data_IF_368986355634
#
_entry.id   IF_368986355634
#
_cell.length_a   1.000
_cell.length_b   1.000
_cell.length_c   1.000
_cell.angle_alpha   90.00
_cell.angle_beta   90.00
_cell.angle_gamma   90.00
#
_symmetry.space_group_name_H-M   'P 1'
#
loop_
_entity.id
_entity.type
_entity.pdbx_description
1 polymer ?
#
# COMPACT_ATOMS: atom_id res chain seq x y z
N UNK A 1 2.36 2.25 -14.15
CA UNK A 1 2.60 0.80 -13.73
C UNK A 1 1.29 0.68 -13.03
N UNK A 2 1.39 -0.84 -13.24
CA UNK A 2 -0.02 -1.25 -12.47
C UNK A 2 0.45 -2.39 -11.25
N UNK A 3 -0.17 -2.89 -10.80
CA UNK A 3 -0.16 -3.74 -9.26
C UNK A 3 -0.99 -5.07 -8.94
N UNK A 4 -1.25 -5.84 -8.91
CA UNK A 4 -2.02 -6.40 -8.30
C UNK A 4 -2.47 -6.44 -6.96
N UNK A 5 -3.60 -5.99 -6.31
CA UNK A 5 -3.81 -6.13 -4.74
C UNK A 5 -5.26 -6.44 -4.44
N UNK A 6 -5.42 -6.91 -3.09
CA UNK A 6 -6.33 -7.14 -2.42
C UNK A 6 -6.74 -5.94 -2.17
N UNK A 7 -8.19 -6.03 -2.23
CA UNK A 7 -8.63 -3.77 -2.47
C UNK A 7 -10.23 -4.59 -2.06
N UNK A 8 -10.73 -3.75 -0.65
CA UNK A 8 -11.66 -3.17 0.07
C UNK A 8 -12.23 -2.53 -0.23
N UNK A 9 -13.19 -2.48 -1.30
CA UNK A 9 -13.99 -1.20 -1.69
C UNK A 9 -14.93 -0.97 -0.44
N UNK A 10 -15.57 -1.75 0.82
CA UNK A 10 -16.16 -1.28 1.29
C UNK A 10 -16.72 -2.04 2.39
N UNK A 11 -17.04 -2.04 3.39
CA UNK A 11 -17.15 -2.77 4.60
C UNK A 11 -17.26 -4.21 4.32
N UNK A 12 -17.06 -5.17 4.41
CA UNK A 12 -17.23 -6.73 4.33
C UNK A 12 -16.85 -7.04 2.89
N UNK A 13 -16.39 -6.01 1.96
CA UNK A 13 -16.69 -5.98 0.15
C UNK A 13 -15.19 -6.50 -0.26
N UNK A 14 -14.82 -7.42 -0.05
CA UNK A 14 -13.14 -7.73 -0.09
C UNK A 14 -13.02 -8.32 -1.60
N UNK A 15 -11.56 -7.76 -2.45
CA UNK A 15 -11.93 -8.59 -3.90
C UNK A 15 -10.40 -8.02 -4.33
N UNK A 16 -9.91 -8.74 -4.93
CA UNK A 16 -8.69 -8.95 -5.95
C UNK A 16 -8.76 -8.17 -7.19
N UNK A 17 -7.90 -7.31 -7.34
CA UNK A 17 -7.70 -6.28 -8.56
C UNK A 17 -6.49 -5.88 -8.60
N UNK A 18 -6.76 -5.13 -10.24
CA UNK A 18 -5.32 -4.55 -10.48
C UNK A 18 -5.73 -3.23 -10.29
N UNK A 19 -4.31 -2.35 -9.35
CA UNK A 19 -4.43 -1.20 -9.36
C UNK A 19 -3.70 -0.14 -10.05
N UNK A 20 -3.52 1.29 -10.80
CA UNK A 20 -3.12 2.18 -11.35
C UNK A 20 -2.20 2.93 -9.98
N UNK A 21 -0.37 2.78 -10.11
CA UNK A 21 0.11 3.06 -9.19
C UNK A 21 0.30 4.76 -9.88
N UNK A 22 0.66 5.79 -8.82
CA UNK A 22 1.10 6.88 -9.12
C UNK A 22 2.86 7.29 -9.66
N UNK A 23 2.98 7.53 -10.89
CA UNK A 23 4.20 7.72 -10.85
C UNK A 23 5.49 8.18 -9.72
N UNK A 24 6.54 7.47 -9.79
CA UNK A 24 7.43 7.93 -8.79
C UNK A 24 7.78 9.04 -8.57
N UNK A 25 8.07 9.83 -7.65
CA UNK A 25 8.82 11.26 -7.96
C UNK A 25 10.62 11.11 -7.99
N UNK A 26 11.09 12.19 -7.60
CA UNK A 26 12.29 12.45 -7.80
C UNK A 26 12.97 11.48 -6.31
N UNK A 27 12.35 11.70 -5.16
CA UNK A 27 13.01 11.32 -3.86
C UNK A 27 11.88 9.97 -3.48
N UNK A 28 11.29 9.61 -4.57
CA UNK A 28 10.84 7.98 -4.77
C UNK A 28 11.42 6.60 -4.64
N UNK A 29 11.36 5.56 -4.26
CA UNK A 29 11.83 4.25 -4.71
C UNK A 29 10.19 3.38 -4.47
N UNK A 30 10.55 2.22 -5.84
CA UNK A 30 9.54 1.39 -6.01
C UNK A 30 10.32 0.55 -5.50
N UNK A 31 8.78 -0.48 -4.81
CA UNK A 31 9.36 -1.66 -4.19
C UNK A 31 8.82 -2.90 -4.31
N UNK A 32 9.18 -4.22 -4.70
CA UNK A 32 8.04 -4.93 -4.91
C UNK A 32 7.97 -6.05 -3.93
N UNK A 33 6.93 -5.98 -3.29
CA UNK A 33 6.38 -6.39 -2.03
C UNK A 33 6.48 -7.69 -2.03
N UNK A 34 6.63 -8.62 -1.21
CA UNK A 34 7.05 -9.88 -1.01
C UNK A 34 6.11 -10.48 0.58
N UNK A 35 5.82 -9.25 0.83
CA UNK A 35 4.92 -10.34 2.55
C UNK A 35 4.50 -8.43 2.90
N UNK A 36 3.29 -8.35 3.30
CA UNK A 36 2.52 -7.50 4.42
C UNK A 36 1.87 -8.55 5.19
N UNK A 37 1.80 -6.90 6.43
CA UNK A 37 1.51 -7.81 7.66
C UNK A 37 -0.14 -7.13 7.86
N UNK A 38 -1.50 -8.03 8.74
CA UNK A 38 -2.33 -7.31 8.69
C UNK A 38 -2.66 -7.27 10.17
N UNK A 39 -2.92 -5.99 10.27
CA UNK A 39 -3.30 -5.25 11.71
C UNK A 39 -4.36 -5.90 12.35
N UNK A 40 -4.87 -7.13 12.78
CA UNK A 40 -6.38 -7.24 13.43
C UNK A 40 -6.87 -6.50 14.25
N UNK A 41 -6.55 -5.69 15.29
CA UNK A 41 -7.18 -4.28 15.35
C UNK A 41 -7.81 -3.08 14.24
N UNK A 42 -6.65 -2.03 13.68
CA UNK A 42 -6.87 -1.82 12.72
C UNK A 42 -8.09 -1.93 11.63
N UNK A 43 -7.58 -3.21 11.01
CA UNK A 43 -7.93 -3.76 9.72
C UNK A 43 -9.61 -4.61 9.89
N UNK A 44 -9.45 -4.82 10.83
CA UNK A 44 -11.26 -5.17 11.76
C UNK A 44 -11.61 -4.35 11.81
N UNK A 45 -11.33 -2.65 11.92
CA UNK A 45 -12.62 -1.43 11.73
C UNK A 45 -12.64 -1.36 10.67
N UNK A 46 -11.79 -1.21 9.84
CA UNK A 46 -12.11 -1.14 8.36
C UNK A 46 -13.13 -1.91 7.46
N UNK A 47 -12.76 -3.27 7.93
CA UNK A 47 -13.62 -4.74 7.32
C UNK A 47 -15.27 -4.28 7.61
N UNK A 48 -15.52 -4.21 8.94
CA UNK A 48 -16.60 -3.86 9.94
C UNK A 48 -17.00 -2.53 9.70
N UNK A 49 -16.48 -1.69 9.15
CA UNK A 49 -17.07 -0.51 8.78
C UNK A 49 -17.10 0.35 9.94
N UNK A 50 -16.76 0.07 11.06
CA UNK A 50 -16.54 0.58 12.24
C UNK A 50 -15.26 1.74 13.06
N UNK A 51 -14.90 1.83 11.81
CA UNK A 51 -13.81 2.63 11.70
C UNK A 51 -13.76 4.22 11.76
N UNK A 52 -13.67 5.23 12.46
CA UNK A 52 -14.45 6.32 12.41
C UNK A 52 -13.19 7.26 11.61
N UNK A 53 -14.29 7.99 10.55
CA UNK A 53 -13.29 8.53 9.61
C UNK A 53 -12.01 9.41 10.14
N UNK A 54 -11.01 9.73 8.95
CA UNK A 54 -9.84 10.34 9.58
C UNK A 54 -9.04 10.63 8.79
N UNK A 55 -8.98 12.07 7.79
CA UNK A 55 -8.11 12.23 6.79
C UNK A 55 -7.49 11.78 6.22
N UNK A 56 -6.93 11.19 4.91
CA UNK A 56 -5.93 10.30 4.31
C UNK A 56 -6.37 8.92 4.64
N UNK A 57 -7.28 8.34 4.69
CA UNK A 57 -8.07 7.05 4.92
C UNK A 57 -9.65 6.51 4.65
N UNK A 58 -9.95 5.68 3.89
CA UNK A 58 -11.33 5.80 3.85
C UNK A 58 -11.14 4.28 2.68
N UNK A 59 -12.22 4.25 1.88
CA UNK A 59 -12.33 3.23 0.93
C UNK A 59 -12.56 3.40 -0.86
N UNK A 60 -12.13 3.14 -1.71
CA UNK A 60 -11.63 2.00 -1.48
C UNK A 60 -10.07 2.11 -0.64
N UNK A 61 -10.12 0.56 -0.09
CA UNK A 61 -8.80 0.43 0.90
C UNK A 61 -7.81 -0.50 0.23
N UNK A 62 -6.49 -0.74 0.17
CA UNK A 62 -5.65 -1.74 0.10
C UNK A 62 -5.41 -2.05 1.28
N UNK A 63 -5.73 -3.34 1.96
CA UNK A 63 -5.46 -3.00 3.74
C UNK A 63 -3.89 -3.76 3.43
N UNK A 64 -3.43 -4.23 4.98
CA UNK A 64 -2.07 -4.48 4.74
C UNK A 64 -0.88 -3.46 4.84
N UNK A 65 -0.98 -2.34 5.19
CA UNK A 65 0.25 -1.55 5.09
C UNK A 65 1.29 -1.70 5.58
N UNK A 66 1.66 -2.44 6.46
CA UNK A 66 3.18 -2.60 6.84
C UNK A 66 3.35 -3.97 5.98
N UNK A 67 4.30 -3.50 4.87
CA UNK A 67 4.88 -4.15 4.40
C UNK A 67 6.86 -4.47 3.79
N UNK A 68 6.77 -5.94 3.45
CA UNK A 68 8.55 -5.29 3.33
C UNK A 68 8.60 -6.60 2.02
N UNK A 69 9.56 -5.84 1.14
CA UNK A 69 10.47 -6.26 -0.24
C UNK A 69 11.47 -5.43 -0.23
N UNK A 70 11.56 -5.97 -1.81
CA UNK A 70 13.03 -5.73 -2.52
C UNK A 70 12.90 -4.08 -3.37
N UNK A 71 13.61 -3.19 -3.12
CA UNK A 71 14.21 -1.95 -4.33
C UNK A 71 14.00 -2.48 -5.37
N UNK A 72 13.00 -2.36 -6.41
CA UNK A 72 13.29 -2.82 -8.20
C UNK A 72 14.31 -1.58 -8.78
N UNK A 73 13.19 -0.14 -8.17
CA UNK A 73 14.30 0.64 -8.62
C UNK A 73 14.00 2.33 -7.67
N UNK A 74 15.37 2.98 -7.44
CA UNK A 74 15.90 4.18 -7.08
C UNK A 74 15.83 5.16 -7.56
N UNK A 75 15.80 6.42 -7.13
CA UNK A 75 16.25 7.79 -7.90
C UNK A 75 17.44 7.60 -6.96
N UNK A 76 18.70 8.91 -7.70
CA UNK A 76 19.84 9.03 -7.02
C UNK A 76 19.49 9.72 -6.11
N UNK A 77 20.51 9.91 -4.72
CA UNK A 77 20.25 10.92 -3.78
C UNK A 77 18.97 9.78 -3.10
N UNK A 78 18.21 8.38 -2.93
CA UNK A 78 17.78 8.26 -1.36
C UNK A 78 18.32 7.63 -1.04
N UNK A 79 19.58 7.22 -1.19
CA UNK A 79 20.09 5.87 -0.05
C UNK A 79 20.00 4.55 -0.25
N UNK A 80 19.09 4.37 -0.79
CA UNK A 80 18.49 3.31 -1.60
C UNK A 80 18.98 2.78 -2.60
N UNK A 81 19.19 1.78 -3.32
CA UNK A 81 19.90 0.82 -4.63
C UNK A 81 18.74 -0.61 -4.70
N UNK A 82 18.65 -0.77 -6.09
CA UNK A 82 17.98 -2.04 -6.50
C UNK A 82 18.38 -3.41 -5.75
N UNK A 83 17.69 -4.35 -4.99
CA UNK A 83 18.29 -5.35 -4.25
C UNK A 83 18.26 -5.16 -2.74
N UNK A 84 18.07 -3.83 -2.68
CA UNK A 84 17.92 -3.84 -0.93
C UNK A 84 16.59 -4.22 -0.34
N UNK A 85 16.42 -4.74 0.83
CA UNK A 85 15.23 -5.17 1.53
C UNK A 85 14.95 -4.35 1.65
N UNK A 86 13.73 -3.46 2.36
CA UNK A 86 13.29 -2.67 3.22
C UNK A 86 11.94 -2.93 3.58
N UNK A 87 11.30 -2.34 4.72
CA UNK A 87 10.67 -2.00 5.75
C UNK A 87 9.81 -1.25 5.04
N UNK A 88 7.93 -1.09 4.42
CA UNK A 88 7.19 -0.02 4.53
C UNK A 88 6.09 -0.12 5.48
N UNK A 89 6.67 1.12 6.40
CA UNK A 89 5.39 1.20 7.33
C UNK A 89 4.02 1.60 6.56
N UNK A 90 4.18 2.48 5.70
CA UNK A 90 2.98 2.62 4.54
C UNK A 90 3.56 3.67 3.82
N UNK A 91 2.65 3.78 2.74
CA UNK A 91 2.63 3.95 1.15
C UNK A 91 1.36 4.77 1.04
N UNK A 92 1.43 5.86 -0.45
CA UNK A 92 0.79 6.58 -0.99
C UNK A 92 1.09 6.93 -2.26
N UNK A 93 0.77 5.39 -3.08
CA UNK A 93 1.19 4.87 -4.27
C UNK A 93 -0.11 4.79 -4.93
N UNK A 94 -0.77 4.45 -4.81
CA UNK A 94 -2.24 4.02 -5.31
C UNK A 94 -3.30 5.51 -5.93
N UNK A 95 -3.46 5.53 -7.19
CA UNK A 95 -4.33 6.48 -7.94
C UNK A 95 -5.49 6.82 -7.54
N UNK A 96 -6.17 5.44 -7.37
CA UNK A 96 -7.99 5.26 -6.97
C UNK A 96 -8.33 4.65 -5.85
N UNK A 97 -7.37 4.60 -4.98
CA UNK A 97 -7.34 3.50 -3.66
C UNK A 97 -6.78 4.45 -2.47
N UNK A 98 -6.91 3.84 -0.85
CA UNK A 98 -6.40 4.42 -0.42
C UNK A 98 -5.48 3.02 0.47
N UNK A 99 -4.44 3.75 0.92
CA UNK A 99 -3.47 2.05 1.67
C UNK A 99 -2.14 2.79 2.53
#
# INVERSE_FOLDING_TARGET
>A
MNTLAVLLKGPEDLQLDTLALKPPGEDDIVVEISHSGISTGTEKLFWSGQMPPFPGMGYPLVPGYESVGKVIEAQPGTGYKPGDTVFVPGADCFSDAFG
#
